data_IF_822135143480
#
_entry.id   IF_822135143480
#
_cell.length_a   1.000
_cell.length_b   1.000
_cell.length_c   1.000
_cell.angle_alpha   90.00
_cell.angle_beta   90.00
_cell.angle_gamma   90.00
#
_symmetry.space_group_name_H-M   'P 1'
#
loop_
_entity.id
_entity.type
_entity.pdbx_description
1 polymer ?
#
# COMPACT_ATOMS: atom_id res chain seq x y z
N UNK A 1 14.54 -18.74 -50.27
CA UNK A 1 14.66 -18.29 -49.05
C UNK A 1 15.07 -16.81 -48.41
N UNK A 2 15.67 -15.46 -49.86
CA UNK A 2 16.43 -14.66 -49.78
C UNK A 2 15.51 -13.34 -49.53
N UNK A 3 14.02 -13.45 -50.18
CA UNK A 3 13.31 -13.05 -50.81
C UNK A 3 12.48 -11.98 -49.22
N UNK A 4 12.71 -12.52 -48.09
CA UNK A 4 11.84 -12.33 -47.17
C UNK A 4 12.66 -11.33 -46.15
N UNK A 5 14.39 -11.53 -47.07
CA UNK A 5 15.03 -10.41 -45.62
C UNK A 5 14.52 -9.00 -46.25
N UNK A 6 14.58 -8.82 -47.94
CA UNK A 6 14.30 -7.16 -48.04
C UNK A 6 13.50 -7.13 -48.34
N UNK A 7 12.05 -7.62 -47.35
CA UNK A 7 10.63 -7.30 -47.38
C UNK A 7 10.60 -5.85 -46.13
N UNK A 8 10.48 -4.19 -46.61
CA UNK A 8 10.67 -3.23 -44.92
C UNK A 8 9.28 -3.87 -43.93
N UNK A 9 8.38 -4.27 -44.14
CA UNK A 9 7.63 -4.65 -43.62
C UNK A 9 8.56 -5.54 -42.36
N UNK A 10 8.67 -6.56 -42.90
CA UNK A 10 9.52 -7.69 -42.54
C UNK A 10 10.11 -6.80 -41.22
N UNK A 11 11.18 -6.05 -41.47
CA UNK A 11 12.59 -5.48 -40.63
C UNK A 11 11.50 -5.01 -39.32
N UNK A 12 10.45 -3.88 -39.68
CA UNK A 12 9.68 -3.10 -38.57
C UNK A 12 9.19 -4.40 -38.17
N UNK A 13 8.88 -5.40 -38.02
CA UNK A 13 8.22 -6.56 -37.17
C UNK A 13 9.20 -7.22 -36.50
N UNK A 14 10.37 -7.01 -36.74
CA UNK A 14 11.46 -7.88 -35.98
C UNK A 14 12.19 -6.71 -35.00
N UNK A 15 12.28 -5.27 -35.63
CA UNK A 15 12.16 -4.05 -35.03
C UNK A 15 11.62 -4.20 -33.29
N UNK A 16 10.09 -4.17 -34.05
CA UNK A 16 8.97 -3.97 -32.59
C UNK A 16 9.21 -5.64 -31.75
N UNK A 17 9.25 -6.53 -32.56
CA UNK A 17 9.64 -8.00 -31.24
C UNK A 17 10.79 -7.87 -30.36
N UNK A 18 11.78 -6.92 -31.03
CA UNK A 18 13.14 -6.75 -30.15
C UNK A 18 12.48 -5.58 -28.95
N UNK A 19 11.85 -4.34 -28.58
CA UNK A 19 11.55 -3.46 -27.74
C UNK A 19 10.07 -3.96 -27.29
N UNK A 20 9.42 -5.07 -27.29
CA UNK A 20 8.36 -5.52 -26.83
C UNK A 20 8.57 -5.51 -25.52
N UNK A 21 9.48 -6.57 -24.91
CA UNK A 21 10.26 -7.38 -23.76
C UNK A 21 10.61 -5.96 -22.84
N UNK A 22 11.43 -5.15 -23.46
CA UNK A 22 10.84 -3.86 -22.40
C UNK A 22 9.99 -3.30 -22.22
N UNK A 23 9.61 -3.25 -23.18
CA UNK A 23 8.03 -2.74 -23.26
C UNK A 23 7.13 -3.18 -22.48
N UNK A 24 7.45 -4.52 -22.01
CA UNK A 24 6.13 -5.24 -21.37
C UNK A 24 6.79 -4.88 -19.91
N UNK A 25 8.41 -5.12 -19.64
CA UNK A 25 8.68 -5.10 -18.57
C UNK A 25 8.60 -3.40 -17.74
N UNK A 26 8.49 -2.60 -18.33
CA UNK A 26 8.43 -1.55 -18.07
C UNK A 26 6.65 -1.40 -17.33
N UNK A 27 5.89 -1.16 -18.26
CA UNK A 27 4.22 -1.53 -18.12
C UNK A 27 4.08 -2.78 -16.48
N UNK A 28 4.66 -3.31 -17.14
CA UNK A 28 4.51 -4.66 -15.56
C UNK A 28 5.27 -3.99 -14.30
N UNK A 29 6.20 -3.31 -14.60
CA UNK A 29 7.03 -2.49 -13.53
C UNK A 29 6.01 -1.43 -12.47
N UNK A 30 5.71 -0.60 -13.72
CA UNK A 30 4.69 0.59 -13.04
C UNK A 30 3.42 -0.61 -12.49
N UNK A 31 2.95 -1.29 -13.19
CA UNK A 31 1.51 -1.33 -12.45
C UNK A 31 2.03 -2.50 -11.44
N UNK A 32 2.62 -3.40 -10.75
CA UNK A 32 3.37 -4.12 -10.01
C UNK A 32 3.96 -3.15 -8.67
N UNK A 33 4.85 -1.96 -8.80
CA UNK A 33 5.30 -1.09 -8.04
C UNK A 33 4.10 -0.36 -7.22
N UNK A 34 3.50 0.21 -8.91
CA UNK A 34 2.04 1.48 -8.13
C UNK A 34 0.77 0.71 -7.91
N UNK A 35 0.63 -1.10 -7.46
CA UNK A 35 -0.10 -1.49 -7.02
C UNK A 35 0.53 -1.25 -5.70
N UNK A 36 1.98 -1.48 -4.90
CA UNK A 36 2.27 -1.81 -3.67
C UNK A 36 2.48 -0.15 -3.02
N UNK A 37 2.75 0.62 -3.82
CA UNK A 37 2.30 2.47 -3.83
C UNK A 37 0.88 2.40 -3.04
N UNK A 38 -0.30 2.12 -4.13
CA UNK A 38 -1.47 2.05 -3.38
C UNK A 38 -1.57 1.94 -2.29
N UNK A 39 -1.36 0.56 -2.08
CA UNK A 39 -1.59 -0.18 -0.60
C UNK A 39 -1.11 0.50 0.65
N UNK A 40 0.41 1.17 0.14
CA UNK A 40 1.02 2.13 1.40
C UNK A 40 0.17 3.20 1.62
N UNK A 41 -0.29 3.58 0.45
CA UNK A 41 -0.97 5.08 0.76
C UNK A 41 -2.72 4.92 1.07
N UNK A 42 -3.17 3.69 0.66
CA UNK A 42 -4.28 3.33 1.73
C UNK A 42 -4.10 2.88 3.22
N UNK A 43 -3.21 2.47 3.41
CA UNK A 43 -2.88 2.18 4.63
C UNK A 43 -2.72 3.32 5.42
N UNK A 44 -1.94 4.70 4.52
CA UNK A 44 -1.67 5.69 5.43
C UNK A 44 -3.27 6.59 5.67
N UNK A 45 -4.13 6.41 4.72
CA UNK A 45 -5.49 7.32 4.84
C UNK A 45 -6.05 6.37 5.79
N UNK A 46 -6.14 5.21 5.74
CA UNK A 46 -7.14 4.14 7.10
C UNK A 46 -6.56 4.63 8.43
N UNK A 47 -4.98 4.68 8.49
CA UNK A 47 -4.57 5.05 9.80
C UNK A 47 -5.02 6.48 9.97
N UNK A 48 -5.33 7.43 9.13
CA UNK A 48 -4.99 8.84 9.57
C UNK A 48 -6.58 9.35 9.72
N UNK A 49 -7.81 8.34 9.27
CA UNK A 49 -9.24 8.50 9.03
C UNK A 49 -9.49 7.90 10.59
N UNK A 50 -9.10 6.96 10.95
CA UNK A 50 -9.28 5.72 11.96
C UNK A 50 -8.83 6.87 13.13
N UNK A 51 -7.26 7.24 13.52
CA UNK A 51 -6.94 8.81 13.89
C UNK A 51 -8.53 9.54 14.45
N UNK A 52 -8.77 10.09 13.14
CA UNK A 52 -9.60 11.15 13.20
C UNK A 52 -11.14 10.77 14.02
N UNK A 53 -11.16 9.32 13.58
CA UNK A 53 -12.58 8.81 14.39
C UNK A 53 -12.15 8.72 15.74
N UNK A 54 -10.96 8.49 16.27
CA UNK A 54 -10.61 7.92 17.57
C UNK A 54 -11.21 9.91 18.95
N UNK A 55 -10.86 10.43 17.99
CA UNK A 55 -11.54 11.39 19.30
C UNK A 55 -12.93 11.78 19.76
N UNK A 56 -13.52 10.95 18.97
CA UNK A 56 -14.94 11.54 19.86
C UNK A 56 -15.08 10.77 21.16
N UNK A 57 -13.93 9.36 21.16
CA UNK A 57 -13.68 8.76 22.58
C UNK A 57 -13.42 9.90 23.80
N UNK A 58 -13.96 9.23 24.75
CA UNK A 58 -13.53 10.31 26.05
C UNK A 58 -12.44 9.70 27.06
N UNK A 59 -11.86 8.31 26.77
CA UNK A 59 -10.78 8.04 27.30
C UNK A 59 -10.08 7.26 26.41
N UNK A 60 -8.64 7.05 26.99
CA UNK A 60 -7.71 5.77 25.53
C UNK A 60 -8.53 4.96 25.13
N UNK A 61 -9.18 4.03 26.35
CA UNK A 61 -9.40 2.84 25.84
C UNK A 61 -10.88 3.08 24.68
N UNK A 62 -11.92 4.08 24.82
CA UNK A 62 -12.90 4.11 23.76
C UNK A 62 -12.19 4.65 22.92
N UNK A 63 -10.72 5.61 23.01
CA UNK A 63 -10.30 6.09 21.54
C UNK A 63 -10.52 4.36 20.79
N UNK A 64 -9.17 4.26 21.76
CA UNK A 64 -8.90 2.40 20.70
C UNK A 64 -9.97 1.94 20.24
N UNK A 65 -10.93 1.70 20.92
CA UNK A 65 -11.92 0.45 20.35
C UNK A 65 -12.87 1.79 19.09
N UNK A 66 -12.62 3.24 19.22
CA UNK A 66 -12.97 3.55 17.89
C UNK A 66 -12.18 3.20 16.97
N UNK A 67 -10.60 3.56 17.12
CA UNK A 67 -10.15 3.42 15.84
C UNK A 67 -10.08 2.07 15.37
N UNK A 68 -9.81 0.66 16.34
CA UNK A 68 -10.17 -0.08 15.62
C UNK A 68 -11.44 -0.72 15.24
N UNK A 69 -12.65 -0.23 15.68
CA UNK A 69 -13.68 -0.55 14.52
C UNK A 69 -13.69 -0.04 13.53
N UNK A 70 -13.39 1.45 13.28
CA UNK A 70 -13.16 2.37 12.39
C UNK A 70 -12.59 0.84 10.97
N UNK A 71 -11.22 0.99 11.33
CA UNK A 71 -10.11 -0.04 10.50
C UNK A 71 -11.10 -1.44 10.04
N UNK A 72 -11.89 -2.02 11.21
CA UNK A 72 -12.18 -3.15 10.70
C UNK A 72 -13.55 -2.67 9.70
N UNK A 73 -14.16 -2.19 9.52
CA UNK A 73 -15.28 -1.52 8.90
C UNK A 73 -14.79 -1.07 7.85
N UNK A 74 -13.76 -0.27 7.02
CA UNK A 74 -13.34 0.85 6.48
C UNK A 74 -12.02 -0.13 5.43
N UNK A 75 -11.78 -1.13 6.19
CA UNK A 75 -10.84 -1.54 5.39
C UNK A 75 -11.09 -2.59 4.13
N UNK A 76 -12.36 -2.94 3.73
CA UNK A 76 -12.77 -3.51 2.97
C UNK A 76 -12.87 -2.72 1.48
N UNK A 77 -13.07 -1.26 1.92
CA UNK A 77 -13.61 -0.30 1.11
C UNK A 77 -11.87 -0.11 -0.08
N UNK A 78 -10.95 -0.63 0.40
CA UNK A 78 -9.37 -0.39 -0.28
C UNK A 78 -8.92 -1.45 -1.09
N UNK A 79 -9.35 -1.48 -2.43
CA UNK A 79 -9.25 -2.90 -3.36
C UNK A 79 -8.05 -3.84 -3.63
N UNK A 80 -7.35 -3.37 -3.00
CA UNK A 80 -5.50 -4.04 -3.19
C UNK A 80 -5.59 -4.40 -1.48
N UNK A 81 -5.88 -3.99 -0.72
CA UNK A 81 -5.81 -4.25 1.18
C UNK A 81 -6.68 -5.76 1.62
N UNK A 82 -6.13 -7.20 2.13
CA UNK A 82 -6.71 -7.72 2.58
C UNK A 82 -6.97 -7.95 4.06
N UNK A 83 -8.34 -7.85 4.37
CA UNK A 83 -8.82 -7.44 5.88
C UNK A 83 -8.22 -8.19 6.42
N UNK A 84 -7.91 -9.31 6.43
CA UNK A 84 -7.45 -10.24 7.06
C UNK A 84 -5.89 -10.07 7.70
N UNK A 85 -4.76 -9.35 6.94
CA UNK A 85 -4.04 -9.18 6.93
C UNK A 85 -3.39 -8.08 7.66
N UNK A 86 -4.48 -7.49 8.18
CA UNK A 86 -4.07 -6.00 8.86
C UNK A 86 -4.46 -6.25 10.28
N UNK A 87 -3.42 -5.40 10.88
CA UNK A 87 -3.22 -5.39 12.49
C UNK A 87 -3.31 -3.87 12.63
N UNK A 88 -4.52 -3.50 13.93
CA UNK A 88 -4.09 -2.21 14.48
C UNK A 88 -3.98 -1.96 15.46
N UNK A 89 -3.08 -0.91 16.06
CA UNK A 89 -2.41 -0.25 17.45
C UNK A 89 -2.88 0.79 17.69
N UNK A 90 -3.14 1.13 18.55
CA UNK A 90 -3.81 2.75 18.89
C UNK A 90 -3.73 2.79 20.56
N UNK A 91 -3.22 3.54 20.73
CA UNK A 91 -2.66 4.11 22.12
C UNK A 91 -2.22 5.70 22.03
N UNK A 92 -2.40 6.60 23.82
CA UNK A 92 -1.39 7.47 23.92
C UNK A 92 -0.08 7.55 23.56
N UNK A 93 0.56 8.79 22.70
CA UNK A 93 2.35 8.58 22.73
C UNK A 93 2.69 8.74 23.65
N UNK A 94 3.69 7.58 23.66
CA UNK A 94 4.82 7.81 25.03
C UNK A 94 5.63 8.84 25.35
N UNK A 95 5.36 9.90 24.11
CA UNK A 95 6.61 11.40 24.18
C UNK A 95 5.79 12.14 24.78
N UNK A 96 4.18 12.66 24.37
CA UNK A 96 3.18 13.09 24.58
C UNK A 96 1.91 12.46 25.35
N UNK A 97 1.60 12.90 26.12
CA UNK A 97 0.18 12.49 26.78
C UNK A 97 -1.08 13.29 26.18
N UNK A 98 -1.16 14.53 25.30
CA UNK A 98 -2.03 14.97 24.45
C UNK A 98 -2.02 14.00 23.46
N UNK A 99 -1.56 13.26 22.71
CA UNK A 99 -1.29 13.14 21.23
C UNK A 99 -1.84 11.36 21.44
N UNK A 100 -2.34 11.33 20.83
CA UNK A 100 -2.65 9.67 20.19
C UNK A 100 -2.31 9.43 18.88
N UNK A 101 -1.81 7.88 19.11
CA UNK A 101 -1.58 7.52 17.98
C UNK A 101 -1.99 6.01 17.20
N UNK A 102 -2.78 6.31 16.04
CA UNK A 102 -2.76 4.92 15.48
C UNK A 102 -2.07 4.46 14.23
N UNK A 103 -1.88 2.99 14.35
CA UNK A 103 -0.57 2.74 13.78
C UNK A 103 -1.56 1.42 13.39
N UNK A 104 -1.26 1.25 11.81
CA UNK A 104 -1.77 0.19 10.91
C UNK A 104 -0.86 -0.27 10.49
N UNK A 105 -0.47 -1.66 10.34
CA UNK A 105 0.69 -3.11 10.59
C UNK A 105 -0.13 -3.64 9.04
N UNK A 106 0.28 -3.90 7.87
CA UNK A 106 -0.07 -4.66 6.86
C UNK A 106 0.78 -5.92 6.76
N UNK A 107 0.66 -6.92 6.51
CA UNK A 107 1.43 -8.27 5.85
C UNK A 107 0.81 -8.39 4.55
N UNK A 108 2.15 -7.70 3.61
CA UNK A 108 2.26 -7.33 2.47
C UNK A 108 2.71 -8.71 1.58
N UNK A 109 3.12 -9.57 2.01
CA UNK A 109 3.82 -11.10 1.29
C UNK A 109 3.39 -11.59 0.50
N UNK A 110 1.80 -11.82 0.60
CA UNK A 110 1.16 -12.18 -0.85
C UNK A 110 1.18 -11.37 -1.98
N UNK A 111 1.98 -10.20 -1.65
CA UNK A 111 1.91 -9.42 -3.08
C UNK A 111 2.88 -9.66 -4.26
N UNK A 112 2.57 -9.79 -5.39
CA UNK A 112 3.34 -10.25 -6.34
C UNK A 112 4.80 -9.36 -6.67
N UNK A 113 4.98 -8.17 -5.95
CA UNK A 113 6.33 -7.43 -5.97
C UNK A 113 7.46 -8.44 -5.31
N UNK A 114 6.66 -9.45 -4.42
CA UNK A 114 7.74 -10.15 -3.80
C UNK A 114 8.03 -11.71 -4.32
N UNK A 115 7.00 -12.02 -5.49
CA UNK A 115 7.67 -12.88 -6.53
C UNK A 115 9.06 -12.72 -7.59
N UNK A 116 8.54 -11.69 -7.57
CA UNK A 116 10.43 -11.38 -8.87
C UNK A 116 11.08 -11.70 -8.38
N UNK A 117 12.20 -12.23 -9.38
CA UNK A 117 13.71 -12.57 -9.45
C UNK A 117 13.87 -11.02 -9.52
N UNK A 118 14.81 -11.12 -9.34
CA UNK A 118 16.02 -9.97 -9.32
C UNK A 118 15.37 -8.32 -9.15
N UNK A 119 14.74 -8.29 -8.07
CA UNK A 119 13.78 -7.20 -7.79
C UNK A 119 14.25 -7.02 -6.68
N UNK A 120 14.90 -5.86 -6.02
CA UNK A 120 15.22 -5.42 -4.78
C UNK A 120 13.48 -5.13 -4.18
N UNK A 121 12.76 -6.31 -3.61
CA UNK A 121 11.70 -5.74 -2.64
C UNK A 121 11.81 -4.16 -1.76
N UNK A 122 10.78 -4.25 -1.39
CA UNK A 122 10.45 -3.67 -0.01
C UNK A 122 10.38 -4.16 1.25
N UNK A 123 10.20 -3.85 2.16
CA UNK A 123 9.56 -4.82 3.45
C UNK A 123 8.08 -4.92 3.19
N UNK A 124 7.77 -6.57 3.53
CA UNK A 124 7.06 -7.29 3.52
C UNK A 124 5.81 -6.73 4.40
N UNK A 125 6.50 -5.78 5.74
CA UNK A 125 5.55 -5.63 6.45
C UNK A 125 5.55 -4.25 6.57
N UNK A 126 4.12 -3.62 6.09
CA UNK A 126 4.05 -1.97 5.83
C UNK A 126 3.86 -1.52 7.10
N UNK A 127 4.19 -0.54 7.60
CA UNK A 127 3.64 0.09 8.83
C UNK A 127 3.30 1.36 8.55
N UNK A 128 2.39 1.83 9.04
CA UNK A 128 1.48 3.04 8.51
C UNK A 128 1.22 3.80 10.13
N UNK A 129 1.15 5.22 10.35
CA UNK A 129 0.78 5.58 11.46
C UNK A 129 0.31 6.83 11.41
N UNK A 130 -0.84 7.62 12.32
CA UNK A 130 -1.18 8.50 12.30
C UNK A 130 -1.11 9.11 13.76
N UNK A 131 -1.12 10.60 13.83
CA UNK A 131 -0.63 11.02 15.53
C UNK A 131 -1.68 11.94 15.21
N UNK A 132 -2.72 12.27 16.40
CA UNK A 132 -3.56 13.39 16.89
C UNK A 132 -3.45 13.84 17.97
N UNK A 133 -3.60 15.11 18.24
CA UNK A 133 -3.63 16.08 19.39
C UNK A 133 -5.15 15.43 19.78
N UNK A 134 -5.46 15.79 20.76
CA UNK A 134 -6.95 15.31 21.84
C UNK A 134 -6.15 16.39 23.17
N UNK A 135 -7.14 17.14 23.55
CA UNK A 135 -6.72 17.93 24.46
C UNK A 135 -7.11 19.67 24.14
N UNK A 136 -8.06 20.33 24.71
CA UNK A 136 -7.60 21.67 24.21
C UNK A 136 -6.58 22.68 24.85
N UNK A 137 -6.17 23.34 24.18
CA UNK A 137 -4.71 24.27 24.57
C UNK A 137 -4.94 25.15 25.79
#
# INVERSE_FOLDING_TARGET
MIKLLLCRRGATAVEFAMLLPVFLALVFGIAIFGSYLAVVHGLQQLAAEAARSSLAGLSPSERNSIATSYVSTNVGTYPLITANKVSVSAATSPSDPNVFVVTVTYNASGMFIYSLPFVTAPSQTIVRSAAIPFGGF
#
